data_IF_352712818253
#
_entry.id   IF_352712818253
#
_cell.length_a   1.000
_cell.length_b   1.000
_cell.length_c   1.000
_cell.angle_alpha   90.00
_cell.angle_beta   90.00
_cell.angle_gamma   90.00
#
_symmetry.space_group_name_H-M   'P 1'
#
loop_
_entity.id
_entity.type
_entity.pdbx_description
1 polymer ?
#
# COMPACT_ATOMS: atom_id res chain seq x y z
N UNK A 1 -42.29 4.13 -14.21
CA UNK A 1 -41.48 4.95 -13.30
C UNK A 1 -40.02 4.31 -13.59
N UNK A 2 -39.00 5.45 -12.95
CA UNK A 2 -38.02 5.62 -13.01
C UNK A 2 -37.33 5.31 -12.05
N UNK A 3 -35.78 4.24 -12.10
CA UNK A 3 -35.17 4.38 -11.17
C UNK A 3 -34.98 3.50 -9.98
N UNK A 4 -33.36 2.75 -10.26
CA UNK A 4 -32.72 2.78 -9.18
C UNK A 4 -31.71 1.68 -9.51
N UNK A 5 -30.43 2.53 -10.27
CA UNK A 5 -29.44 2.63 -9.51
C UNK A 5 -28.36 1.83 -9.22
N UNK A 6 -27.48 2.04 -9.88
CA UNK A 6 -26.08 1.20 -9.99
C UNK A 6 -25.44 1.17 -8.75
N UNK A 7 -24.61 -0.18 -8.39
CA UNK A 7 -23.81 -0.26 -7.31
C UNK A 7 -22.93 -1.40 -7.57
N UNK A 8 -22.18 -1.22 -8.63
CA UNK A 8 -21.02 -2.00 -8.69
C UNK A 8 -19.86 -1.41 -7.64
N UNK A 9 -19.37 -2.63 -7.06
CA UNK A 9 -17.98 -1.72 -6.22
C UNK A 9 -18.00 -0.56 -4.80
N UNK A 10 -18.74 -1.43 -3.85
CA UNK A 10 -17.81 -1.27 -2.31
C UNK A 10 -17.88 -2.87 -1.39
N UNK A 11 -17.22 -2.57 -0.75
CA UNK A 11 -16.86 -3.22 0.74
C UNK A 11 -16.47 -4.65 0.94
N UNK A 12 -15.33 -5.13 0.64
CA UNK A 12 -14.59 -5.57 1.48
C UNK A 12 -12.80 -5.21 1.05
N UNK A 13 -12.50 -4.51 0.74
CA UNK A 13 -11.24 -3.83 1.26
C UNK A 13 -10.99 -4.33 2.68
N UNK A 14 -10.06 -5.44 3.05
CA UNK A 14 -9.36 -6.12 3.72
C UNK A 14 -8.59 -4.76 4.17
N UNK A 15 -8.07 -4.70 5.29
CA UNK A 15 -7.12 -3.79 5.61
C UNK A 15 -5.35 -4.39 5.21
N UNK A 16 -5.42 -3.98 4.01
CA UNK A 16 -4.24 -4.61 3.38
C UNK A 16 -2.88 -3.12 3.18
N UNK A 17 -2.02 -3.85 3.80
CA UNK A 17 -0.95 -2.91 3.68
C UNK A 17 -0.22 -3.32 2.75
N UNK A 18 0.78 -2.17 2.34
CA UNK A 18 1.78 -1.88 1.37
C UNK A 18 3.09 -1.17 1.36
N UNK A 19 3.92 -1.11 0.92
CA UNK A 19 5.13 -0.63 1.30
C UNK A 19 5.92 -0.04 -0.53
N UNK A 20 5.79 1.46 -0.28
CA UNK A 20 5.86 2.65 -1.37
C UNK A 20 7.21 3.44 -1.16
N UNK A 21 8.07 2.59 -2.20
CA UNK A 21 9.23 3.01 -2.57
C UNK A 21 9.25 4.59 -2.93
N UNK A 22 9.78 5.88 -2.43
CA UNK A 22 10.43 6.80 -3.01
C UNK A 22 11.30 6.99 -3.58
N UNK A 23 11.08 8.21 -4.51
CA UNK A 23 12.70 8.42 -5.58
C UNK A 23 13.57 8.81 -4.22
N UNK A 24 13.33 9.12 -3.02
CA UNK A 24 14.74 9.05 -2.49
C UNK A 24 15.46 7.57 -2.02
N UNK A 25 14.72 7.11 -2.47
CA UNK A 25 14.99 5.51 -1.64
C UNK A 25 14.76 5.30 -0.69
N UNK A 26 13.48 6.17 0.14
CA UNK A 26 12.87 5.17 1.25
C UNK A 26 11.58 4.59 1.09
N UNK A 27 11.49 3.35 1.65
CA UNK A 27 10.27 3.00 1.65
C UNK A 27 9.80 3.37 2.84
N UNK A 28 7.72 3.75 3.02
CA UNK A 28 7.18 4.04 3.71
C UNK A 28 5.80 2.86 4.03
N UNK A 29 5.57 2.15 4.76
CA UNK A 29 3.96 1.80 5.26
C UNK A 29 3.28 2.61 5.01
N UNK A 30 2.01 2.07 4.17
CA UNK A 30 1.00 2.58 3.66
C UNK A 30 -0.14 1.41 3.95
N UNK A 31 -1.17 1.75 4.31
CA UNK A 31 -2.39 1.24 4.37
C UNK A 31 -3.49 1.63 3.28
N UNK A 32 -4.41 0.81 2.71
CA UNK A 32 -5.58 1.37 1.77
C UNK A 32 -6.18 1.61 2.39
N UNK A 33 -6.36 3.00 2.95
CA UNK A 33 -7.44 3.49 3.47
C UNK A 33 -7.52 4.59 2.03
N UNK A 34 -9.21 4.99 2.00
CA UNK A 34 -8.87 5.71 0.42
C UNK A 34 -8.33 7.42 0.06
N UNK A 35 -7.29 7.71 1.41
CA UNK A 35 -6.57 8.89 1.35
C UNK A 35 -5.34 8.41 1.05
N UNK A 36 -5.18 7.14 1.37
CA UNK A 36 -3.16 6.75 1.08
C UNK A 36 -3.06 6.13 -0.49
N UNK A 37 -4.80 5.66 -0.78
CA UNK A 37 -3.87 5.47 -2.57
C UNK A 37 -3.32 6.24 -3.31
N UNK A 38 -3.28 7.49 -2.72
CA UNK A 38 -2.42 8.52 -4.10
C UNK A 38 -0.97 8.12 -3.66
N UNK A 39 -0.70 7.75 -2.52
CA UNK A 39 0.61 7.77 -1.92
C UNK A 39 1.10 6.41 -2.41
N UNK A 40 0.26 5.48 -2.90
CA UNK A 40 0.97 4.16 -3.92
C UNK A 40 0.97 4.39 -5.47
N UNK A 41 0.36 5.50 -5.69
CA UNK A 41 0.58 5.90 -7.30
C UNK A 41 1.45 6.83 -7.06
N UNK A 42 2.09 7.51 -6.61
CA UNK A 42 3.30 8.43 -6.22
C UNK A 42 4.39 7.75 -6.33
N UNK A 43 4.67 6.55 -5.98
CA UNK A 43 5.44 5.64 -6.06
C UNK A 43 6.33 5.11 -6.79
N UNK A 44 7.55 4.97 -6.75
CA UNK A 44 8.50 4.32 -7.61
C UNK A 44 8.21 2.89 -7.90
N UNK A 45 8.02 2.19 -6.78
CA UNK A 45 7.98 0.46 -6.82
C UNK A 45 6.99 0.49 -5.33
N UNK A 46 6.13 -0.46 -5.67
CA UNK A 46 5.15 -1.47 -4.21
C UNK A 46 5.32 -2.36 -4.39
N UNK A 47 5.36 -2.98 -3.31
CA UNK A 47 5.20 -4.41 -2.67
C UNK A 47 3.94 -4.41 -1.92
N UNK A 48 3.09 -5.14 -1.72
CA UNK A 48 1.87 -5.45 -0.79
C UNK A 48 1.10 -6.06 -0.81
N UNK A 49 -0.46 -6.34 -0.66
CA UNK A 49 -1.72 -7.00 -0.30
C UNK A 49 -0.87 -7.35 0.92
N UNK A 50 -0.34 -7.28 2.42
CA UNK A 50 -0.03 -7.69 2.93
C UNK A 50 -1.44 -8.01 4.55
N UNK A 51 -1.71 -8.74 5.27
CA UNK A 51 -2.93 -8.70 6.06
C UNK A 51 -2.10 -8.21 7.04
N UNK A 52 -1.51 -7.87 7.57
CA UNK A 52 -0.93 -6.96 8.56
C UNK A 52 -0.03 -6.22 8.47
N UNK A 53 0.25 -5.01 9.24
CA UNK A 53 1.46 -4.20 9.56
C UNK A 53 2.40 -4.89 9.99
N UNK A 54 2.63 -5.71 10.40
CA UNK A 54 3.67 -6.60 10.97
C UNK A 54 4.39 -7.45 9.95
N UNK A 55 3.90 -8.07 8.65
CA UNK A 55 4.46 -8.37 7.51
C UNK A 55 4.83 -7.73 6.50
N UNK A 56 4.28 -6.77 6.26
CA UNK A 56 4.81 -5.39 5.92
C UNK A 56 6.12 -4.47 6.79
N UNK A 57 6.19 -4.39 7.43
CA UNK A 57 7.30 -4.58 8.58
C UNK A 57 8.68 -5.47 8.21
N UNK A 58 7.79 -6.57 8.26
CA UNK A 58 8.99 -7.66 8.43
C UNK A 58 9.79 -7.66 6.86
N UNK A 59 8.70 -7.09 5.43
CA UNK A 59 9.25 -7.43 4.38
C UNK A 59 10.01 -5.69 4.07
N UNK A 60 9.57 -4.97 4.32
CA UNK A 60 10.21 -3.55 4.56
C UNK A 60 12.10 -3.86 5.04
N UNK A 61 11.65 -4.71 5.75
CA UNK A 61 13.15 -4.92 6.85
C UNK A 61 14.26 -5.76 5.64
N UNK A 62 13.45 -7.36 4.95
CA UNK A 62 14.30 -7.50 3.93
C UNK A 62 14.28 -6.84 2.56
N UNK A 63 13.19 -5.84 2.41
CA UNK A 63 14.07 -5.12 1.51
C UNK A 63 15.22 -4.17 1.74
N UNK A 64 15.22 -3.81 2.93
CA UNK A 64 16.49 -3.07 3.47
C UNK A 64 17.87 -3.60 3.47
N UNK A 65 17.97 -5.00 4.23
CA UNK A 65 18.72 -5.79 3.07
C UNK A 65 19.33 -6.35 2.24
N UNK A 66 18.67 -6.28 1.09
CA UNK A 66 18.28 -6.57 0.02
C UNK A 66 19.15 -5.27 -0.87
N UNK A 67 19.29 -3.64 0.36
CA UNK A 67 19.79 -2.63 -0.49
C UNK A 67 18.72 -2.14 -1.75
N UNK A 68 17.21 -2.49 -1.79
CA UNK A 68 16.17 -2.11 -2.45
C UNK A 68 15.05 -0.93 -1.86
N UNK A 69 15.42 -0.72 -0.17
CA UNK A 69 15.04 0.36 0.44
C UNK A 69 15.90 1.18 1.59
N UNK A 70 16.25 2.37 1.69
CA UNK A 70 16.95 2.92 2.41
C UNK A 70 16.29 2.79 4.27
N UNK A 71 17.36 2.60 4.92
CA UNK A 71 16.74 2.83 6.67
C UNK A 71 16.46 4.06 6.20
N UNK A 72 15.82 4.91 7.44
CA UNK A 72 15.42 6.12 7.33
C UNK A 72 15.86 6.33 9.07
#
# INVERSE_FOLDING_TARGET
>A
MSNNFDNPKDAQASEQWFICKRDTGICEIVKIASKEEKEIADSVETWGGFTSQGEAIAKRIGLIRAGKCQPL
#
